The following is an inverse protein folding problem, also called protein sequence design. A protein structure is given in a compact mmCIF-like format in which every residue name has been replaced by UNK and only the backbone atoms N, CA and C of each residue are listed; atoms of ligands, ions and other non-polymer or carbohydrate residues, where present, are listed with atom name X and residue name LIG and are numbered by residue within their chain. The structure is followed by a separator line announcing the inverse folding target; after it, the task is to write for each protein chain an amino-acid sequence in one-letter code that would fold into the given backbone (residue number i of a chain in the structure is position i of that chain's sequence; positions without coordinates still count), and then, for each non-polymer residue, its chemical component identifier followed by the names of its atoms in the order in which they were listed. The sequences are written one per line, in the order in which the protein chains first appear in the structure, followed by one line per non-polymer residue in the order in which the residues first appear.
data_IF_668827545436
#
_entry.id   IF_668827545436
#
_cell.length_a   1.000
_cell.length_b   1.000
_cell.length_c   1.000
_cell.angle_alpha   90.00
_cell.angle_beta   90.00
_cell.angle_gamma   90.00
#
_symmetry.space_group_name_H-M   'P 1'
#
loop_
_entity.id
_entity.type
_entity.pdbx_description
1 polymer ?
#
# COMPACT_ATOMS: atom_id res chain seq x y z
N UNK A 1 -20.25 -4.28 6.65
CA UNK A 1 -18.66 -4.46 7.12
C UNK A 1 -17.86 -4.81 6.49
N UNK A 2 -17.04 -3.78 5.71
CA UNK A 2 -15.85 -4.81 4.62
C UNK A 2 -14.63 -5.20 5.61
N UNK A 3 -14.60 -6.65 5.58
CA UNK A 3 -12.92 -6.98 5.80
C UNK A 3 -12.18 -6.30 5.44
N UNK A 4 -11.59 -5.59 6.80
CA UNK A 4 -10.17 -4.23 6.63
C UNK A 4 -9.31 -5.56 6.21
N UNK A 5 -9.01 -4.98 4.78
CA UNK A 5 -8.39 -5.39 3.72
C UNK A 5 -6.63 -5.50 4.83
N UNK A 6 -6.47 -4.08 5.13
CA UNK A 6 -4.95 -3.97 5.08
C UNK A 6 -5.17 -3.98 7.46
N UNK A 7 -5.75 -4.85 7.66
CA UNK A 7 -5.93 -5.61 9.04
C UNK A 7 -4.62 -6.01 9.75
N UNK A 8 -4.02 -6.80 9.03
CA UNK A 8 -2.69 -7.16 9.10
C UNK A 8 -1.48 -6.54 9.11
N UNK A 9 -1.63 -5.09 8.32
CA UNK A 9 -0.80 -4.11 8.06
C UNK A 9 -0.45 -3.08 9.31
N UNK A 10 -2.24 -3.10 9.86
CA UNK A 10 -2.24 -2.48 10.65
C UNK A 10 -2.34 -2.96 12.06
N UNK A 11 -2.57 -4.08 12.58
CA UNK A 11 -1.58 -4.83 13.63
C UNK A 11 -0.03 -4.77 13.35
N UNK A 12 0.72 -4.43 12.33
CA UNK A 12 1.94 -4.54 12.46
C UNK A 12 2.48 -3.25 12.81
N UNK A 13 3.02 -3.25 14.48
CA UNK A 13 3.53 -1.88 14.90
C UNK A 13 4.19 -0.75 14.40
N UNK A 14 4.99 -1.05 13.67
CA UNK A 14 5.82 -0.56 12.49
C UNK A 14 4.95 0.41 11.50
N UNK A 15 4.01 0.14 11.32
CA UNK A 15 2.85 0.60 10.02
C UNK A 15 1.49 1.13 11.27
N UNK A 16 0.94 0.20 11.86
CA UNK A 16 -0.04 0.59 12.72
C UNK A 16 -1.07 1.29 11.84
N UNK A 17 -2.13 1.90 12.67
CA UNK A 17 -3.26 2.99 11.93
C UNK A 17 -3.10 3.96 11.42
N UNK A 18 -1.46 4.70 11.62
CA UNK A 18 -1.76 6.11 10.85
C UNK A 18 -0.78 5.74 9.42
N UNK A 19 0.71 4.76 10.37
CA UNK A 19 0.66 4.56 8.42
C UNK A 19 0.15 4.07 7.52
N UNK A 20 -0.96 3.13 7.87
CA UNK A 20 -2.11 2.79 6.67
C UNK A 20 -2.47 4.17 6.10
N UNK A 21 -3.16 4.73 7.22
CA UNK A 21 -3.77 6.48 6.57
C UNK A 21 -2.99 6.72 6.02
N UNK A 22 -1.30 7.48 6.36
CA UNK A 22 -0.39 8.21 5.34
C UNK A 22 -0.20 7.63 3.81
N UNK A 23 -0.14 5.99 4.09
CA UNK A 23 -0.09 4.87 3.02
C UNK A 23 -1.10 5.41 1.88
N UNK A 24 -2.62 5.56 2.44
CA UNK A 24 -3.53 6.01 1.95
C UNK A 24 -3.43 7.53 1.12
N UNK A 25 -3.63 8.41 2.04
CA UNK A 25 -2.81 9.79 1.36
C UNK A 25 -2.38 9.89 0.40
N UNK A 26 -1.29 9.16 -0.10
CA UNK A 26 -0.23 8.88 -0.78
C UNK A 26 -0.15 9.08 -1.74
N UNK A 27 1.04 9.62 -2.72
CA UNK A 27 0.78 9.50 -4.22
C UNK A 27 1.73 8.89 -4.41
N UNK A 28 2.21 8.04 -5.79
CA UNK A 28 3.68 7.11 -6.53
C UNK A 28 3.15 7.34 -7.72
N UNK A 29 4.17 7.74 -8.64
CA UNK A 29 4.48 7.73 -9.85
C UNK A 29 5.58 6.61 -10.59
N UNK A 30 5.19 5.73 -11.37
CA UNK A 30 6.36 4.70 -11.88
C UNK A 30 6.50 5.31 -13.24
N UNK A 31 7.84 5.22 -13.50
CA UNK A 31 8.16 5.64 -14.58
C UNK A 31 8.99 4.09 -15.13
N UNK A 32 8.32 3.45 -15.90
CA UNK A 32 8.09 2.47 -16.87
C UNK A 32 7.90 0.93 -16.19
N UNK A 33 6.44 0.91 -17.38
CA UNK A 33 6.05 -0.48 -16.77
C UNK A 33 6.13 -1.79 -16.95
N UNK A 34 7.78 -2.09 -17.33
CA UNK A 34 8.03 -3.10 -17.46
C UNK A 34 8.35 -4.20 -16.28
N UNK A 35 8.55 -5.14 -16.82
CA UNK A 35 9.42 -6.23 -15.27
C UNK A 35 9.34 -5.73 -13.68
N UNK A 36 10.48 -4.56 -13.72
CA UNK A 36 10.40 -3.63 -12.30
C UNK A 36 8.59 -3.07 -11.86
N UNK A 37 8.54 -2.40 -12.61
CA UNK A 37 6.94 -1.64 -12.54
C UNK A 37 6.28 -2.39 -12.51
N UNK A 38 5.81 -3.19 -13.17
CA UNK A 38 4.73 -4.27 -12.86
C UNK A 38 4.76 -4.76 -11.42
N UNK A 39 6.04 -5.06 -10.81
CA UNK A 39 6.36 -5.50 -9.73
C UNK A 39 5.89 -4.76 -8.21
N UNK A 40 6.28 -3.50 -8.60
CA UNK A 40 6.16 -2.54 -7.87
C UNK A 40 5.12 -1.76 -8.11
N UNK A 41 4.01 -1.68 -8.87
CA UNK A 41 3.20 -1.21 -9.02
C UNK A 41 1.85 -2.12 -8.57
N UNK A 42 2.11 -3.51 -8.17
CA UNK A 42 1.35 -4.76 -7.61
C UNK A 42 1.38 -4.90 -6.24
N UNK A 43 2.99 -4.10 -5.46
CA UNK A 43 3.41 -4.20 -4.09
C UNK A 43 2.52 -2.91 -3.27
N UNK A 44 2.64 -1.76 -4.42
CA UNK A 44 1.78 -0.69 -4.24
C UNK A 44 0.58 -0.53 -3.99
N UNK A 45 -0.24 -1.06 -4.83
CA UNK A 45 -1.49 -0.93 -5.04
C UNK A 45 -1.98 -1.98 -3.31
N UNK A 46 -1.33 -3.26 -3.42
CA UNK A 46 -1.31 -3.71 -2.40
C UNK A 46 -1.18 -3.66 -0.86
N UNK A 47 -0.33 -2.53 -0.14
CA UNK A 47 -0.54 -1.75 0.49
C UNK A 47 -1.29 -0.68 0.90
N UNK A 48 -1.77 -0.23 -0.08
CA UNK A 48 -3.07 0.78 -0.12
C UNK A 48 -2.56 2.00 -0.01
N UNK A 49 -1.54 2.19 -1.35
CA UNK A 49 -1.26 3.41 -1.57
C UNK A 49 -2.37 3.80 -2.80
N UNK A 50 -3.12 5.45 -2.25
CA UNK A 50 -3.96 6.04 -2.76
C UNK A 50 -5.34 5.72 -2.20
#
# INVERSE_FOLDING_TARGET
MAIDRYSRQTLFGPIGKEGQERLRSSAVTIIGCGALGTVLANNLCRAGIG
#
